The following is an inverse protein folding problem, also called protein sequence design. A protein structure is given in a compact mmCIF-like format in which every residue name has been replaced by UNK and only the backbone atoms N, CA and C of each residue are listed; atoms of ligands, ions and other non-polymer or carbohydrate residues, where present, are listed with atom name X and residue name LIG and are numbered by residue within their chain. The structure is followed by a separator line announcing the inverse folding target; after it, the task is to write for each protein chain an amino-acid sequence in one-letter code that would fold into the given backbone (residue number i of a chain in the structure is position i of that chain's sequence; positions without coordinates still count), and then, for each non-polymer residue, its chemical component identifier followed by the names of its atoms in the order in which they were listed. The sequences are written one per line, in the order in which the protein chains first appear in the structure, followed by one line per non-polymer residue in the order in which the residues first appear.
data_IF_996798255427
#
_entry.id   IF_996798255427
#
_cell.length_a   1.000
_cell.length_b   1.000
_cell.length_c   1.000
_cell.angle_alpha   90.00
_cell.angle_beta   90.00
_cell.angle_gamma   90.00
#
_symmetry.space_group_name_H-M   'P 1'
#
loop_
_entity.id
_entity.type
_entity.pdbx_description
1 polymer ?
#
# COMPACT_ATOMS: atom_id res chain seq x y z
N UNK A 1 -30.11 -8.95 -25.32
CA UNK A 1 -29.66 -8.37 -23.80
C UNK A 1 -28.82 -8.83 -23.27
N UNK A 2 -27.74 -8.92 -23.09
CA UNK A 2 -27.18 -7.41 -22.69
C UNK A 2 -26.00 -7.54 -21.65
N UNK A 3 -24.89 -8.51 -21.94
CA UNK A 3 -24.29 -8.89 -20.71
C UNK A 3 -23.35 -7.25 -20.54
N UNK A 4 -23.74 -7.03 -18.84
CA UNK A 4 -22.72 -6.13 -18.34
C UNK A 4 -21.40 -6.60 -17.90
N UNK A 5 -20.71 -6.92 -19.03
CA UNK A 5 -18.94 -7.25 -19.34
C UNK A 5 -18.36 -5.97 -19.39
N UNK A 6 -17.82 -4.88 -18.90
CA UNK A 6 -17.68 -3.86 -18.78
C UNK A 6 -17.29 -2.90 -17.17
N UNK A 7 -16.21 -2.72 -16.25
CA UNK A 7 -15.14 -2.24 -16.66
C UNK A 7 -14.00 -2.62 -16.03
N UNK A 8 -13.55 -3.68 -16.00
CA UNK A 8 -12.25 -4.64 -14.71
C UNK A 8 -10.98 -4.98 -15.87
N UNK A 9 -11.56 -5.12 -17.27
CA UNK A 9 -10.73 -6.17 -17.81
C UNK A 9 -9.26 -5.43 -18.82
N UNK A 10 -8.93 -4.32 -18.73
CA UNK A 10 -7.79 -3.59 -18.94
C UNK A 10 -6.31 -3.49 -18.38
N UNK A 11 -6.24 -3.72 -17.74
CA UNK A 11 -5.14 -4.32 -16.98
C UNK A 11 -4.13 -5.08 -17.70
N UNK A 12 -2.84 -4.34 -17.54
CA UNK A 12 -1.76 -5.49 -18.44
C UNK A 12 -1.27 -6.58 -17.87
N UNK A 13 -2.00 -6.79 -16.41
CA UNK A 13 -1.54 -7.61 -15.26
C UNK A 13 -3.08 -8.67 -15.04
N UNK A 14 -3.63 -8.73 -16.01
CA UNK A 14 -5.21 -9.97 -15.74
C UNK A 14 -4.58 -10.80 -15.71
N UNK A 15 -3.20 -11.36 -16.67
CA UNK A 15 -2.45 -12.97 -16.78
C UNK A 15 -1.37 -13.21 -14.89
N UNK A 16 -1.29 -12.42 -14.41
CA UNK A 16 -0.95 -12.73 -12.99
C UNK A 16 -1.85 -12.99 -12.31
N UNK A 17 -1.54 -14.06 -11.57
CA UNK A 17 -2.51 -14.60 -10.85
C UNK A 17 -2.73 -13.80 -9.46
N UNK A 18 -3.97 -13.19 -9.03
CA UNK A 18 -4.08 -12.51 -7.96
C UNK A 18 -3.16 -12.99 -7.05
N UNK A 19 -2.53 -13.75 -6.18
CA UNK A 19 -1.83 -14.62 -5.47
C UNK A 19 -0.25 -13.52 -5.55
N UNK A 20 0.52 -13.62 -6.87
CA UNK A 20 1.62 -13.24 -7.38
C UNK A 20 1.56 -11.68 -7.07
N UNK A 21 0.23 -10.57 -7.13
CA UNK A 21 0.37 -9.07 -6.91
C UNK A 21 0.43 -8.59 -5.36
N UNK A 22 0.01 -9.93 -4.55
CA UNK A 22 -0.35 -10.07 -3.21
C UNK A 22 0.90 -9.35 -2.51
N UNK A 23 1.05 -8.33 -2.08
CA UNK A 23 2.35 -7.14 -1.31
C UNK A 23 3.08 -8.59 -0.08
N UNK A 24 2.15 -8.83 0.48
CA UNK A 24 2.52 -10.01 1.52
C UNK A 24 3.34 -10.61 1.21
N UNK A 25 2.46 -11.90 0.01
CA UNK A 25 3.29 -12.42 -0.45
C UNK A 25 4.84 -12.16 -0.68
N UNK A 26 4.61 -10.56 -1.39
CA UNK A 26 6.03 -10.58 -2.38
C UNK A 26 7.11 -10.51 -1.11
N UNK A 27 6.73 -9.60 0.24
CA UNK A 27 7.32 -9.37 1.23
C UNK A 27 7.84 -10.66 1.85
N UNK A 28 7.23 -11.47 1.69
CA UNK A 28 7.54 -13.52 2.52
C UNK A 28 8.53 -13.82 1.69
N UNK A 29 8.60 -13.58 -0.10
CA UNK A 29 9.46 -13.96 -0.83
C UNK A 29 10.83 -13.62 -0.95
N UNK A 30 10.73 -12.30 -0.51
CA UNK A 30 11.93 -11.08 -0.28
C UNK A 30 13.03 -11.55 0.93
N UNK A 31 12.24 -11.58 2.01
CA UNK A 31 12.32 -12.15 3.08
C UNK A 31 13.07 -13.83 3.32
N UNK A 32 12.47 -13.99 2.43
CA UNK A 32 12.56 -16.23 2.66
C UNK A 32 14.32 -16.18 1.58
N UNK A 33 14.69 -15.31 0.50
CA UNK A 33 15.60 -15.29 -0.38
C UNK A 33 16.60 -14.15 0.25
N UNK A 34 16.63 -13.39 1.24
CA UNK A 34 17.42 -12.75 1.98
C UNK A 34 17.93 -11.78 1.35
N UNK A 35 16.61 -10.65 0.69
CA UNK A 35 17.27 -9.76 -0.41
C UNK A 35 16.24 -8.44 0.41
N UNK A 36 16.76 -7.11 -0.18
CA UNK A 36 16.34 -6.09 0.72
C UNK A 36 15.03 -5.85 0.76
N UNK A 37 14.41 -4.95 1.61
CA UNK A 37 12.68 -4.80 1.38
C UNK A 37 13.06 -3.59 1.15
N UNK A 38 11.89 -2.40 0.41
CA UNK A 38 11.88 -1.06 0.69
C UNK A 38 11.63 -0.89 2.36
N UNK A 39 11.97 0.69 2.62
CA UNK A 39 10.84 0.90 3.56
C UNK A 39 9.84 1.03 3.27
N UNK A 40 8.70 0.92 4.02
CA UNK A 40 7.37 1.10 3.77
C UNK A 40 6.77 1.94 4.90
N UNK A 41 5.78 3.13 4.02
CA UNK A 41 5.17 4.13 5.06
C UNK A 41 3.42 3.20 4.12
N UNK A 42 2.98 2.95 5.41
CA UNK A 42 1.27 2.77 5.81
C UNK A 42 0.40 3.76 6.37
N UNK A 43 -0.41 4.69 5.95
CA UNK A 43 -1.67 5.47 6.25
C UNK A 43 -2.58 5.61 6.06
N UNK A 44 -3.68 5.27 7.23
CA UNK A 44 -5.29 5.43 6.84
C UNK A 44 -5.65 6.63 7.72
N UNK A 45 -7.10 6.78 7.24
CA UNK A 45 -8.27 7.53 8.34
C UNK A 45 -8.68 6.41 9.14
N UNK A 46 -9.21 7.59 10.25
CA UNK A 46 -9.48 6.46 11.36
C UNK A 46 -11.40 5.79 11.54
N UNK A 47 -11.80 6.66 10.36
CA UNK A 47 -13.06 6.70 9.87
C UNK A 47 -13.41 5.81 8.37
N UNK A 48 -12.33 5.83 8.02
CA UNK A 48 -12.21 5.01 6.63
C UNK A 48 -12.68 3.53 6.90
N UNK A 49 -13.80 3.00 5.69
CA UNK A 49 -14.25 1.36 5.47
C UNK A 49 -12.83 0.75 5.63
N UNK A 50 -11.66 0.93 4.84
CA UNK A 50 -10.49 0.19 4.74
C UNK A 50 -9.51 0.39 6.21
N UNK A 51 -10.16 0.59 6.99
CA UNK A 51 -8.97 0.91 8.05
C UNK A 51 -9.01 -0.49 9.16
N UNK A 52 -9.58 -1.36 9.17
CA UNK A 52 -9.44 -2.64 9.99
C UNK A 52 -8.52 -3.74 9.27
N UNK A 53 -8.87 -3.65 7.60
CA UNK A 53 -7.80 -3.95 6.77
C UNK A 53 -6.33 -3.62 6.99
N UNK A 54 -6.05 -2.23 6.58
CA UNK A 54 -5.20 -1.58 7.13
C UNK A 54 -4.60 -2.53 8.68
N UNK A 55 -4.81 -1.95 9.54
CA UNK A 55 -4.48 -2.68 10.96
C UNK A 55 -4.17 -3.91 11.06
N UNK A 56 -5.22 -4.77 10.25
CA UNK A 56 -4.26 -6.44 9.36
C UNK A 56 -3.17 -6.30 8.87
N UNK A 57 -3.23 -5.78 7.92
CA UNK A 57 -1.91 -5.15 7.72
C UNK A 57 -0.76 -4.88 8.12
N UNK A 58 -1.09 -3.76 8.82
CA UNK A 58 0.06 -3.80 10.13
C UNK A 58 0.85 -4.91 10.60
N UNK A 59 -0.05 -5.29 11.46
CA UNK A 59 -0.12 -6.34 12.38
C UNK A 59 0.79 -7.58 11.56
N UNK A 60 0.34 -7.50 10.39
CA UNK A 60 1.73 -8.92 9.90
C UNK A 60 2.67 -8.66 9.05
N UNK A 61 2.81 -6.82 8.92
CA UNK A 61 4.02 -6.66 8.46
C UNK A 61 5.20 -6.66 9.78
N UNK A 62 4.56 -6.00 11.10
CA UNK A 62 5.01 -5.88 12.32
C UNK A 62 5.50 -7.56 12.78
N UNK A 63 4.88 -8.48 12.69
CA UNK A 63 5.08 -9.79 12.94
C UNK A 63 6.25 -10.30 12.12
N UNK A 64 6.36 -9.77 10.96
CA UNK A 64 7.67 -10.01 9.54
C UNK A 64 8.48 -9.35 9.97
N UNK A 65 8.75 -8.20 11.33
CA UNK A 65 9.91 -7.35 11.29
C UNK A 65 10.25 -6.49 10.24
N UNK A 66 9.40 -6.15 9.53
CA UNK A 66 9.47 -5.07 8.39
C UNK A 66 9.60 -3.71 9.11
N UNK A 67 10.18 -2.86 8.31
CA UNK A 67 10.41 -1.64 8.74
C UNK A 67 9.64 -0.87 7.85
N UNK A 68 8.04 -0.80 8.88
CA UNK A 68 7.00 0.19 8.68
C UNK A 68 6.90 1.64 9.38
N UNK A 69 7.03 2.44 8.81
CA UNK A 69 6.46 3.74 8.90
C UNK A 69 4.53 3.67 8.82
N UNK A 70 4.01 4.10 9.96
CA UNK A 70 2.76 3.24 10.06
C UNK A 70 2.38 4.83 10.52
N UNK A 71 0.92 5.43 10.49
CA UNK A 71 0.30 6.56 10.81
C UNK A 71 -1.48 6.72 10.44
N UNK A 72 -1.30 7.09 11.54
CA UNK A 72 -3.44 6.85 11.43
C UNK A 72 -3.91 8.25 12.15
N UNK A 73 -4.40 8.98 11.39
CA UNK A 73 -5.30 10.48 11.51
C UNK A 73 -6.75 10.45 11.33
N UNK A 74 -7.53 11.25 11.91
CA UNK A 74 -8.92 11.35 11.55
C UNK A 74 -9.13 11.94 10.49
N UNK A 75 -9.99 11.16 9.27
CA UNK A 75 -10.49 11.03 7.60
C UNK A 75 -10.97 9.66 7.35
N UNK A 76 -11.63 10.25 6.09
CA UNK A 76 -12.26 9.17 5.55
C UNK A 76 -11.63 8.63 4.25
N UNK A 77 -12.17 7.81 3.22
CA UNK A 77 -11.35 7.69 2.06
C UNK A 77 -12.20 8.52 1.14
N UNK A 78 -11.34 9.81 1.28
CA UNK A 78 -11.06 11.15 0.16
C UNK A 78 -9.82 12.02 -0.07
N UNK A 79 -10.18 12.87 -0.75
CA UNK A 79 -8.76 13.37 -1.92
C UNK A 79 -8.42 14.63 -0.45
N UNK A 80 -9.24 14.86 0.49
CA UNK A 80 -8.72 15.77 1.23
C UNK A 80 -7.65 15.06 2.70
N UNK A 81 -7.97 13.84 3.01
CA UNK A 81 -7.04 12.90 3.48
C UNK A 81 -5.80 12.88 2.73
N UNK A 82 -6.14 12.09 1.66
CA UNK A 82 -4.65 12.15 0.79
C UNK A 82 -3.90 13.03 0.24
N UNK A 83 -4.63 14.63 0.03
CA UNK A 83 -3.49 15.38 -0.39
C UNK A 83 -3.04 16.10 1.02
N UNK A 84 -3.39 15.75 1.54
CA UNK A 84 -2.73 16.15 3.37
C UNK A 84 -1.71 15.47 3.51
N UNK A 85 -1.83 13.83 3.31
CA UNK A 85 -0.84 12.54 3.43
C UNK A 85 -0.32 12.70 2.61
N UNK A 86 -0.41 13.05 1.31
CA UNK A 86 1.29 12.78 0.36
C UNK A 86 2.04 13.27 0.42
N UNK A 87 1.81 14.61 1.39
CA UNK A 87 3.00 15.65 1.49
C UNK A 87 3.94 15.37 2.66
N UNK A 88 3.68 14.36 3.57
CA UNK A 88 3.92 13.46 4.16
C UNK A 88 4.21 12.40 4.20
N UNK A 89 4.37 12.00 3.01
CA UNK A 89 5.02 10.80 1.98
C UNK A 89 6.18 11.33 1.11
N UNK A 90 5.66 12.25 0.75
CA UNK A 90 7.14 12.99 0.44
C UNK A 90 8.29 13.46 1.17
N UNK A 91 7.67 14.33 2.21
CA UNK A 91 8.71 14.49 3.17
C UNK A 91 9.54 12.89 3.69
N UNK A 92 9.39 12.33 3.73
CA UNK A 92 9.22 11.05 4.49
C UNK A 92 10.29 9.91 3.41
N UNK A 93 10.25 10.42 2.09
CA UNK A 93 11.13 10.05 0.97
C UNK A 93 12.48 10.35 1.20
N UNK A 94 13.41 9.26 0.68
CA UNK A 94 14.41 10.31 0.73
C UNK A 94 15.04 10.57 -1.06
N UNK A 95 14.28 11.37 -0.99
CA UNK A 95 14.07 12.27 -2.73
C UNK A 95 15.99 12.89 -2.51
N UNK A 96 16.29 12.60 -3.78
CA UNK A 96 17.36 12.85 -3.69
C UNK A 96 17.01 14.73 -4.55
N UNK A 97 17.94 15.55 -4.05
CA UNK A 97 18.06 17.32 -4.52
C UNK A 97 18.44 17.16 -6.18
N UNK A 98 17.39 16.45 -7.10
CA UNK A 98 17.59 16.86 -8.32
C UNK A 98 16.71 17.76 -8.39
N UNK A 99 17.74 18.93 -8.15
CA UNK A 99 16.36 20.19 -8.86
C UNK A 99 16.33 19.81 -10.51
N UNK A 100 15.45 20.14 -10.89
CA UNK A 100 14.76 19.62 -12.04
C UNK A 100 15.37 21.01 -12.86
#
# INVERSE_FOLDING_TARGET
MGVVETVYDYSPYAFIPHWEVNLLVQIKDLLAAGKPLPRLFQTVGTEDFTYEANQQMRRALEQLGVDLTYEEHSGIHDWDYWDTHIQRVLDWMPLANTTV
#
